data_IF_926768441053
#
_entry.id   IF_926768441053
#
_cell.length_a   1.000
_cell.length_b   1.000
_cell.length_c   1.000
_cell.angle_alpha   90.00
_cell.angle_beta   90.00
_cell.angle_gamma   90.00
#
_symmetry.space_group_name_H-M   'P 1'
#
loop_
_entity.id
_entity.type
_entity.pdbx_description
1 polymer ?
#
# COMPACT_ATOMS: atom_id res chain seq x y z
N UNK A 1 -6.86 -55.36 -39.67
CA UNK A 1 -5.83 -54.62 -39.21
C UNK A 1 -6.20 -53.86 -38.24
N UNK A 2 -5.09 -53.69 -37.52
CA UNK A 2 -4.93 -52.87 -36.16
C UNK A 2 -5.76 -51.32 -35.77
N UNK A 3 -6.14 -51.39 -34.80
CA UNK A 3 -7.35 -49.96 -34.89
C UNK A 3 -6.08 -48.72 -34.05
N UNK A 4 -6.30 -47.49 -34.32
CA UNK A 4 -6.02 -46.44 -33.91
C UNK A 4 -7.26 -45.34 -33.69
N UNK A 5 -7.93 -45.81 -32.75
CA UNK A 5 -8.86 -44.52 -32.00
C UNK A 5 -8.43 -43.35 -31.53
N UNK A 6 -8.09 -42.16 -31.47
CA UNK A 6 -7.56 -41.13 -31.31
C UNK A 6 -8.32 -40.28 -30.46
N UNK A 7 -8.39 -40.78 -28.80
CA UNK A 7 -9.15 -40.14 -27.95
C UNK A 7 -8.52 -38.66 -27.50
N UNK A 8 -9.00 -37.63 -27.89
CA UNK A 8 -8.34 -36.41 -27.06
C UNK A 8 -9.07 -36.28 -26.04
N UNK A 9 -8.01 -36.61 -25.02
CA UNK A 9 -8.83 -36.31 -23.74
C UNK A 9 -8.31 -34.50 -23.50
N UNK A 10 -9.56 -33.81 -23.90
CA UNK A 10 -9.36 -32.24 -23.08
C UNK A 10 -9.56 -32.75 -21.18
N UNK A 11 -7.88 -32.25 -21.08
CA UNK A 11 -7.57 -32.37 -19.69
C UNK A 11 -8.37 -30.84 -19.34
N UNK A 12 -9.35 -30.30 -19.15
CA UNK A 12 -10.08 -29.48 -18.19
C UNK A 12 -8.50 -29.42 -16.64
N UNK A 13 -7.68 -28.57 -17.31
CA UNK A 13 -7.01 -28.02 -15.57
C UNK A 13 -8.50 -27.16 -15.61
N UNK A 14 -9.15 -27.84 -14.01
CA UNK A 14 -9.41 -26.89 -13.66
C UNK A 14 -8.48 -25.80 -12.69
N UNK A 15 -8.48 -25.22 -12.73
CA UNK A 15 -7.80 -24.20 -12.26
C UNK A 15 -9.10 -23.62 -11.55
N UNK A 16 -8.64 -24.68 -10.22
CA UNK A 16 -9.45 -24.32 -8.81
C UNK A 16 -9.67 -23.09 -8.44
N UNK A 17 -10.60 -22.04 -8.84
CA UNK A 17 -10.80 -20.72 -8.49
C UNK A 17 -10.56 -20.26 -7.04
N UNK A 18 -9.01 -19.84 -6.92
CA UNK A 18 -8.56 -19.25 -5.65
C UNK A 18 -9.60 -18.85 -5.11
N UNK A 19 -10.15 -19.72 -3.90
CA UNK A 19 -11.36 -19.30 -2.91
C UNK A 19 -10.73 -18.28 -2.11
N UNK A 20 -11.68 -17.15 -2.75
CA UNK A 20 -11.12 -15.72 -2.09
C UNK A 20 -11.63 -16.14 -0.27
N UNK A 21 -10.28 -16.47 0.49
CA UNK A 21 -10.15 -17.31 1.73
C UNK A 21 -9.69 -15.98 2.35
N UNK A 22 -11.64 -15.71 2.94
CA UNK A 22 -12.01 -15.00 4.21
C UNK A 22 -11.12 -14.34 4.85
N UNK A 23 -10.75 -13.37 5.29
CA UNK A 23 -9.18 -12.95 5.87
C UNK A 23 -9.55 -13.28 7.29
N UNK A 24 -9.13 -14.00 7.80
CA UNK A 24 -9.20 -14.22 9.23
C UNK A 24 -8.52 -13.37 10.57
N UNK A 25 -9.55 -12.75 11.34
CA UNK A 25 -9.23 -11.59 12.21
C UNK A 25 -9.87 -11.83 13.62
N UNK A 26 -8.90 -11.52 14.56
CA UNK A 26 -9.54 -11.91 15.97
C UNK A 26 -10.82 -10.92 15.98
N UNK A 27 -11.48 -10.99 17.19
CA UNK A 27 -13.02 -10.10 17.52
C UNK A 27 -12.42 -9.30 18.20
N UNK A 28 -11.25 -9.06 18.50
CA UNK A 28 -10.92 -8.08 19.63
C UNK A 28 -10.73 -6.93 18.44
N UNK A 29 -10.11 -7.02 17.61
CA UNK A 29 -10.12 -5.94 16.41
C UNK A 29 -10.61 -4.75 15.88
N UNK A 30 -11.66 -5.28 15.53
CA UNK A 30 -12.95 -4.13 15.38
C UNK A 30 -13.17 -3.50 17.20
N UNK A 31 -13.10 -4.19 17.73
CA UNK A 31 -13.94 -3.62 19.74
C UNK A 31 -13.27 -2.18 19.69
N UNK A 32 -11.45 -2.62 19.49
CA UNK A 32 -10.32 -1.61 19.52
C UNK A 32 -10.56 -0.57 19.01
N UNK A 33 -10.92 -0.72 17.80
CA UNK A 33 -10.59 0.30 16.53
C UNK A 33 -11.96 1.07 16.82
N UNK A 34 -13.21 0.63 17.38
CA UNK A 34 -14.20 1.80 18.24
C UNK A 34 -13.55 2.27 19.22
N UNK A 35 -13.30 1.50 20.24
CA UNK A 35 -12.74 2.23 21.22
C UNK A 35 -11.47 3.46 21.39
N UNK A 36 -10.44 3.15 20.46
CA UNK A 36 -9.22 4.17 19.98
C UNK A 36 -10.66 5.56 19.05
N UNK A 37 -11.48 5.17 18.97
CA UNK A 37 -11.97 6.40 18.35
C UNK A 37 -13.57 6.85 19.05
N UNK A 38 -13.83 6.07 19.70
CA UNK A 38 -14.84 6.77 20.55
C UNK A 38 -13.90 7.61 21.85
N UNK A 39 -12.94 7.78 21.93
CA UNK A 39 -11.61 8.53 23.11
C UNK A 39 -12.50 7.97 24.30
N UNK A 40 -12.75 7.10 25.19
CA UNK A 40 -13.83 6.69 26.04
C UNK A 40 -13.15 6.15 27.35
N UNK A 41 -11.58 6.65 27.06
CA UNK A 41 -10.87 6.16 28.17
C UNK A 41 -10.31 4.50 28.04
N UNK A 42 -11.27 3.52 27.11
CA UNK A 42 -11.57 1.87 27.63
C UNK A 42 -10.56 1.30 26.05
N UNK A 43 -9.35 2.40 25.33
CA UNK A 43 -8.62 2.05 24.70
C UNK A 43 -7.36 1.25 25.71
N UNK A 44 -7.37 1.91 26.66
CA UNK A 44 -6.27 1.38 27.67
C UNK A 44 -6.65 0.30 28.70
N UNK A 45 -7.84 -0.04 28.73
CA UNK A 45 -8.44 -1.13 29.30
C UNK A 45 -7.71 -2.42 29.08
N UNK A 46 -7.53 -3.01 30.24
CA UNK A 46 -6.48 -4.33 30.45
C UNK A 46 -7.41 -5.31 29.06
N UNK A 47 -8.40 -5.18 29.05
CA UNK A 47 -8.76 -6.17 27.95
C UNK A 47 -8.20 -6.03 27.01
N UNK A 48 -7.23 -4.76 26.10
CA UNK A 48 -6.66 -4.35 24.77
C UNK A 48 -5.51 -4.70 25.34
N UNK A 49 -4.89 -5.63 25.90
CA UNK A 49 -3.51 -5.56 26.43
C UNK A 49 -3.53 -7.05 25.77
N UNK A 50 -3.69 -7.39 24.45
CA UNK A 50 -3.78 -8.33 24.14
C UNK A 50 -2.27 -8.75 22.64
N UNK A 51 -1.91 -9.64 22.71
CA UNK A 51 -0.61 -9.82 21.51
C UNK A 51 -1.23 -9.24 19.98
N UNK A 52 -2.12 -9.87 19.90
CA UNK A 52 -2.83 -9.61 18.96
C UNK A 52 -2.90 -7.71 18.23
N UNK A 53 -3.02 -6.69 18.87
CA UNK A 53 -3.07 -5.73 18.83
C UNK A 53 -1.39 -5.12 18.89
N UNK A 54 -0.61 -5.71 18.98
CA UNK A 54 0.71 -4.85 19.28
C UNK A 54 1.15 -4.39 18.14
N UNK A 55 1.07 -5.03 17.19
CA UNK A 55 1.97 -4.61 15.92
C UNK A 55 0.59 -3.47 15.17
N UNK A 56 -0.09 -3.42 15.37
CA UNK A 56 -1.04 -2.21 14.98
C UNK A 56 -0.94 -1.24 15.67
N UNK A 57 -0.79 -1.39 17.67
CA UNK A 57 -0.94 0.01 18.31
C UNK A 57 1.02 0.38 18.21
N UNK A 58 2.03 -0.56 17.68
CA UNK A 58 2.97 -0.09 17.64
C UNK A 58 3.02 0.84 16.52
N UNK A 59 2.42 0.45 15.30
CA UNK A 59 1.88 0.96 13.81
C UNK A 59 1.27 2.26 13.94
N UNK A 60 0.51 3.02 14.90
CA UNK A 60 -0.57 3.91 15.22
C UNK A 60 0.39 4.43 16.39
N UNK A 61 1.05 4.61 16.78
CA UNK A 61 2.45 5.05 17.70
C UNK A 61 3.25 5.54 17.25
N UNK A 62 3.90 4.93 16.14
CA UNK A 62 5.00 5.44 15.19
C UNK A 62 4.30 6.13 14.04
N UNK A 63 3.22 6.51 13.53
CA UNK A 63 3.14 7.47 12.42
C UNK A 63 2.11 8.19 13.41
N UNK A 64 1.98 8.68 14.45
CA UNK A 64 1.62 9.41 15.30
C UNK A 64 2.92 10.35 15.57
N UNK A 65 3.88 10.23 15.14
CA UNK A 65 5.11 10.94 15.80
C UNK A 65 5.69 11.76 14.62
N UNK A 66 6.12 12.85 15.05
CA UNK A 66 6.17 13.86 14.02
C UNK A 66 7.63 13.64 13.15
N UNK A 67 8.59 13.26 13.64
CA UNK A 67 9.89 12.43 13.46
C UNK A 67 9.29 11.12 13.97
N UNK A 68 9.68 9.88 12.33
CA UNK A 68 9.02 8.54 12.40
C UNK A 68 9.79 7.92 11.99
N UNK A 69 10.36 6.75 12.19
CA UNK A 69 11.03 5.64 11.09
C UNK A 69 10.11 4.40 10.89
N UNK A 70 8.79 4.88 10.30
CA UNK A 70 7.63 4.34 9.69
C UNK A 70 8.54 3.26 8.77
N UNK A 71 9.49 3.74 7.77
CA UNK A 71 10.23 2.74 6.69
C UNK A 71 11.53 1.83 6.95
N UNK A 72 11.51 1.65 8.74
CA UNK A 72 11.91 0.80 9.55
C UNK A 72 11.52 -0.83 9.17
N UNK A 73 12.31 -1.74 9.43
CA UNK A 73 11.63 -2.86 8.91
C UNK A 73 11.02 -3.88 9.81
N UNK A 74 11.09 -2.86 10.81
CA UNK A 74 9.78 -3.01 11.91
C UNK A 74 8.12 -3.32 11.09
N UNK A 75 7.75 -2.17 10.25
CA UNK A 75 6.71 -1.61 9.80
C UNK A 75 6.55 -2.16 8.35
N UNK A 76 7.99 -2.48 7.65
CA UNK A 76 7.74 -2.93 6.21
C UNK A 76 7.43 -4.05 6.34
N UNK A 77 7.69 -4.93 7.05
CA UNK A 77 7.66 -6.46 7.34
C UNK A 77 5.93 -6.82 7.49
N UNK A 78 5.97 -8.14 6.69
CA UNK A 78 4.54 -8.60 6.60
C UNK A 78 3.49 -8.12 7.65
N UNK A 79 2.91 -7.85 7.45
CA UNK A 79 1.96 -7.39 8.73
C UNK A 79 0.64 -8.40 8.69
N UNK A 80 0.80 -8.97 10.10
CA UNK A 80 -0.71 -9.89 10.36
C UNK A 80 -1.93 -9.73 9.87
N UNK A 81 -2.60 -10.51 9.71
CA UNK A 81 -4.32 -10.12 9.18
C UNK A 81 -5.10 -9.48 10.17
N UNK A 82 -4.70 -9.70 11.60
CA UNK A 82 -5.09 -8.36 12.56
C UNK A 82 -4.95 -7.20 12.42
N UNK A 83 -3.42 -6.73 12.10
CA UNK A 83 -3.13 -5.18 11.79
C UNK A 83 -3.40 -5.17 10.48
N UNK A 84 -3.71 -5.63 9.56
CA UNK A 84 -4.21 -5.34 8.02
C UNK A 84 -5.67 -4.80 8.58
N UNK A 85 -6.42 -5.82 8.88
CA UNK A 85 -7.71 -5.26 9.30
C UNK A 85 -7.94 -4.37 10.83
N UNK A 86 -7.19 -4.06 11.35
CA UNK A 86 -7.42 -3.20 12.32
C UNK A 86 -7.13 -1.65 11.50
N UNK A 87 -6.03 -1.76 11.20
CA UNK A 87 -5.60 -0.51 10.21
C UNK A 87 -6.95 -0.04 8.80
N UNK A 88 -6.85 -1.06 8.49
CA UNK A 88 -7.99 -0.60 6.94
C UNK A 88 -9.96 -0.25 7.56
N UNK A 89 -9.94 -0.89 9.19
CA UNK A 89 -10.97 -0.49 9.73
C UNK A 89 -10.63 1.30 10.30
N UNK A 90 -9.71 1.61 10.51
CA UNK A 90 -8.79 2.94 10.99
C UNK A 90 -9.19 4.04 9.52
N UNK A 91 -8.82 3.15 8.62
CA UNK A 91 -9.30 4.13 7.57
C UNK A 91 -10.26 4.44 6.89
N UNK A 92 -11.15 3.41 7.15
CA UNK A 92 -12.74 3.68 6.67
C UNK A 92 -13.58 4.54 7.82
N UNK A 93 -12.98 5.14 9.32
CA UNK A 93 -13.78 5.61 10.45
C UNK A 93 -12.83 6.82 9.43
N UNK A 94 -11.80 7.26 9.34
CA UNK A 94 -10.97 8.33 8.71
C UNK A 94 -11.78 8.87 7.64
N UNK A 95 -12.12 8.02 6.68
CA UNK A 95 -12.89 8.30 5.50
C UNK A 95 -14.31 8.98 5.86
N UNK A 96 -14.60 8.13 6.68
CA UNK A 96 -16.08 8.66 7.24
C UNK A 96 -15.73 10.13 8.08
N UNK A 97 -14.65 10.13 8.61
CA UNK A 97 -15.04 11.70 9.45
C UNK A 97 -15.17 12.53 8.76
N UNK A 98 -14.48 12.58 7.23
CA UNK A 98 -14.53 13.09 6.09
C UNK A 98 -15.86 13.44 5.48
N UNK A 99 -16.69 12.74 5.88
CA UNK A 99 -18.14 12.83 5.70
C UNK A 99 -18.87 13.97 6.16
N UNK A 100 -19.45 15.11 5.23
CA UNK A 100 -20.76 15.61 5.60
C UNK A 100 -21.28 16.76 4.11
N UNK A 101 -21.74 17.43 4.38
CA UNK A 101 -22.80 18.30 3.32
C UNK A 101 -22.12 18.76 2.61
N UNK A 102 -20.66 19.31 2.63
CA UNK A 102 -19.48 19.96 1.91
C UNK A 102 -19.09 18.80 0.77
N UNK A 103 -19.40 17.33 1.17
CA UNK A 103 -18.77 16.64 -0.62
C UNK A 103 -20.11 15.76 -0.71
N UNK A 104 -21.39 16.16 -0.07
CA UNK A 104 -22.71 15.09 -0.17
C UNK A 104 -23.01 13.64 0.15
N UNK A 105 -22.48 13.56 1.37
CA UNK A 105 -22.24 12.22 1.74
C UNK A 105 -22.23 12.71 3.49
N UNK A 106 -23.35 12.13 3.73
CA UNK A 106 -23.53 11.45 5.11
C UNK A 106 -23.03 10.75 6.00
N UNK A 107 -22.23 11.42 7.34
CA UNK A 107 -21.78 11.16 8.65
C UNK A 107 -22.21 10.15 8.90
N UNK A 108 -21.43 8.75 8.84
CA UNK A 108 -22.60 7.11 9.40
C UNK A 108 -21.80 7.17 11.10
N UNK A 109 -22.37 6.90 12.16
CA UNK A 109 -21.75 6.41 13.05
C UNK A 109 -20.55 5.00 13.25
N UNK A 110 -19.35 4.89 13.93
CA UNK A 110 -18.63 4.01 13.84
C UNK A 110 -18.61 2.57 14.10
N UNK A 111 -19.39 2.64 14.84
CA UNK A 111 -20.16 1.40 14.88
C UNK A 111 -20.73 0.44 13.51
N UNK A 112 -21.35 1.93 13.12
CA UNK A 112 -21.85 1.27 11.13
C UNK A 112 -20.91 0.99 10.34
N UNK A 113 -20.05 2.03 10.82
CA UNK A 113 -19.00 2.24 9.59
C UNK A 113 -18.21 0.54 9.45
N UNK A 114 -17.21 0.34 10.84
CA UNK A 114 -17.31 -0.98 10.71
C UNK A 114 -17.76 -2.02 10.32
N UNK A 115 -19.24 -2.32 11.28
CA UNK A 115 -19.91 -3.52 10.63
C UNK A 115 -19.43 -3.42 8.93
N UNK A 116 -20.26 -2.17 8.42
CA UNK A 116 -20.58 -2.54 6.81
C UNK A 116 -19.32 -2.58 6.51
N UNK A 117 -17.89 -2.26 6.91
CA UNK A 117 -16.62 -2.86 6.79
C UNK A 117 -16.04 -4.50 6.89
N UNK A 118 -16.25 -4.76 7.64
CA UNK A 118 -16.42 -6.06 7.64
C UNK A 118 -17.27 -6.91 7.20
N UNK A 119 -18.27 -6.57 6.79
CA UNK A 119 -19.43 -7.14 5.68
C UNK A 119 -18.86 -7.06 4.37
N UNK A 120 -18.17 -6.29 3.84
CA UNK A 120 -17.34 -6.17 2.67
C UNK A 120 -15.72 -6.17 2.47
N UNK A 121 -15.54 -6.99 3.53
CA UNK A 121 -13.94 -6.74 3.85
C UNK A 121 -13.01 -7.18 2.26
N UNK A 122 -12.20 -6.11 1.69
CA UNK A 122 -11.44 -6.70 0.93
C UNK A 122 -10.71 -7.98 0.96
N UNK A 123 -10.15 -8.75 -0.07
CA UNK A 123 -8.70 -9.50 0.18
C UNK A 123 -7.73 -9.17 0.31
N UNK A 124 -6.89 -10.04 0.80
CA UNK A 124 -5.81 -9.68 1.61
C UNK A 124 -4.70 -8.73 0.87
N UNK A 125 -4.81 -9.09 -0.33
CA UNK A 125 -3.45 -7.83 -1.06
C UNK A 125 -4.19 -6.79 -1.11
N UNK A 126 -5.08 -6.44 -1.31
CA UNK A 126 -5.93 -4.79 -1.15
C UNK A 126 -6.04 -4.60 0.07
N UNK A 127 -6.11 -5.18 1.56
CA UNK A 127 -5.53 -4.46 2.76
C UNK A 127 -4.10 -4.48 2.93
N UNK A 128 -3.42 -5.37 2.49
CA UNK A 128 -2.05 -5.30 2.24
C UNK A 128 -1.43 -3.60 1.35
N UNK A 129 -2.08 -3.71 0.33
CA UNK A 129 -2.02 -2.23 -0.22
C UNK A 129 -2.47 -0.82 0.47
N UNK A 130 -3.33 -0.67 1.06
CA UNK A 130 -4.23 0.20 2.33
C UNK A 130 -2.86 -0.01 2.87
N UNK A 131 -2.59 -0.85 3.88
CA UNK A 131 -0.84 -0.77 4.91
C UNK A 131 0.26 0.36 4.21
N UNK A 132 0.97 -0.91 3.32
CA UNK A 132 1.77 0.40 2.31
C UNK A 132 1.45 1.20 1.85
N UNK A 133 0.54 1.66 1.67
CA UNK A 133 0.15 3.01 0.61
C UNK A 133 -0.26 3.99 2.10
N UNK A 134 -0.40 3.94 3.25
CA UNK A 134 -0.38 4.38 4.46
C UNK A 134 0.97 4.96 4.95
N UNK A 135 1.81 4.19 5.00
CA UNK A 135 3.36 4.29 5.02
C UNK A 135 3.74 5.30 4.19
N UNK A 136 3.55 5.10 2.78
CA UNK A 136 4.37 5.96 1.85
C UNK A 136 3.74 7.70 1.81
N UNK A 137 2.45 7.46 2.40
CA UNK A 137 1.81 8.42 2.37
C UNK A 137 2.44 9.57 3.88
N UNK A 138 2.52 8.79 4.83
CA UNK A 138 3.27 9.21 5.81
C UNK A 138 4.67 9.39 5.74
N UNK A 139 5.43 9.26 4.78
CA UNK A 139 6.62 9.57 4.54
C UNK A 139 6.42 10.71 3.86
N UNK A 140 5.15 10.82 2.53
CA UNK A 140 5.59 11.77 1.50
C UNK A 140 5.22 13.56 2.41
N UNK A 141 4.08 13.26 3.75
CA UNK A 141 3.92 14.21 4.79
C UNK A 141 4.58 14.86 5.29
N UNK A 142 5.33 13.83 6.23
CA UNK A 142 6.08 14.01 7.35
C UNK A 142 7.97 14.15 7.12
N UNK A 143 8.49 13.45 6.34
CA UNK A 143 9.62 13.51 5.80
C UNK A 143 10.24 14.16 4.42
N UNK A 144 9.68 15.67 4.85
CA UNK A 144 10.57 16.75 3.84
C UNK A 144 11.48 17.68 4.70
N UNK A 145 12.55 17.53 4.16
CA UNK A 145 13.13 16.76 3.17
C UNK A 145 13.36 15.45 3.44
N UNK A 146 12.71 14.40 2.12
CA UNK A 146 13.01 12.95 2.33
C UNK A 146 14.74 12.70 3.00
N UNK A 147 15.10 11.55 3.69
CA UNK A 147 16.20 11.30 3.45
C UNK A 147 16.34 9.75 3.71
N UNK A 148 15.92 8.99 2.87
CA UNK A 148 16.43 7.78 2.62
C UNK A 148 17.52 6.95 1.82
N UNK A 149 17.92 7.59 1.25
CA UNK A 149 19.33 7.40 0.46
C UNK A 149 20.11 6.25 0.72
N UNK A 150 20.43 6.43 2.24
CA UNK A 150 20.87 5.19 2.91
C UNK A 150 20.46 3.55 2.85
N UNK A 151 19.04 3.99 2.51
CA UNK A 151 18.21 2.64 3.20
C UNK A 151 18.19 1.87 2.33
N UNK A 152 17.76 0.24 2.05
CA UNK A 152 17.92 -0.73 1.12
C UNK A 152 16.43 -0.76 1.87
N UNK A 153 15.51 -0.80 1.03
CA UNK A 153 14.44 -1.77 0.97
C UNK A 153 14.44 -3.39 0.79
N UNK A 154 15.15 -4.26 1.30
CA UNK A 154 15.63 -5.78 0.84
C UNK A 154 13.82 -6.49 1.26
N UNK A 155 13.33 -6.75 0.00
CA UNK A 155 12.13 -7.37 -0.03
C UNK A 155 12.37 -8.32 -0.10
N UNK A 156 13.21 -9.49 -0.41
CA UNK A 156 13.34 -10.55 0.09
C UNK A 156 13.24 -11.07 1.69
N UNK A 157 13.95 -9.96 2.61
CA UNK A 157 13.41 -9.98 4.39
C UNK A 157 12.33 -9.76 4.77
N UNK A 158 11.43 -9.08 4.08
CA UNK A 158 10.36 -8.51 4.94
C UNK A 158 9.51 -9.49 4.83
N UNK A 159 9.41 -10.98 4.71
CA UNK A 159 9.20 -11.97 5.03
C UNK A 159 7.04 -12.09 4.55
N UNK A 160 7.32 -11.36 2.83
CA UNK A 160 6.26 -11.45 2.19
C UNK A 160 5.97 -12.45 1.03
N UNK A 161 4.84 -13.14 1.13
CA UNK A 161 4.78 -14.75 0.68
C UNK A 161 5.05 -14.44 -0.54
N UNK A 162 5.24 -13.77 -1.58
CA UNK A 162 4.81 -14.14 -3.11
C UNK A 162 5.39 -12.67 -3.72
N UNK A 163 5.45 -12.78 -5.08
CA UNK A 163 5.69 -11.67 -5.87
C UNK A 163 4.62 -10.66 -6.02
N UNK A 164 2.81 -10.69 -5.51
CA UNK A 164 2.29 -9.95 -5.34
C UNK A 164 2.52 -9.16 -4.15
N UNK A 165 2.99 -9.65 -2.88
CA UNK A 165 3.05 -8.95 -2.17
C UNK A 165 4.45 -7.58 -2.23
N UNK A 166 5.18 -8.04 -2.45
CA UNK A 166 6.47 -7.53 -3.26
C UNK A 166 6.11 -6.90 -4.03
N UNK A 167 5.31 -6.56 -5.10
CA UNK A 167 5.06 -5.59 -5.90
C UNK A 167 3.85 -4.65 -5.78
N UNK A 168 2.88 -5.39 -4.34
CA UNK A 168 2.55 -3.95 -3.67
C UNK A 168 3.27 -2.96 -3.02
N UNK A 169 3.89 -3.65 -1.91
CA UNK A 169 4.82 -2.28 -1.40
C UNK A 169 6.02 -1.58 -2.39
N UNK A 170 6.74 -2.14 -3.35
CA UNK A 170 7.37 -1.26 -4.39
C UNK A 170 6.39 -0.35 -5.15
N UNK A 171 5.21 -0.78 -5.50
CA UNK A 171 4.28 -0.09 -6.47
C UNK A 171 3.68 0.61 -5.66
N UNK A 172 3.35 0.94 -3.97
CA UNK A 172 2.51 1.77 -3.36
C UNK A 172 3.54 3.06 -2.89
N UNK A 173 4.66 2.79 -3.24
CA UNK A 173 5.68 3.17 -2.80
C UNK A 173 6.19 4.35 -4.12
N UNK A 174 5.74 3.74 -5.27
CA UNK A 174 5.95 4.60 -6.62
C UNK A 174 5.06 5.31 -6.42
N UNK A 175 3.88 4.98 -6.21
CA UNK A 175 3.05 5.57 -6.57
C UNK A 175 2.64 7.42 -5.35
N UNK A 176 3.31 7.17 -4.22
CA UNK A 176 3.42 8.26 -3.58
C UNK A 176 4.73 9.05 -3.28
N UNK A 177 5.87 8.41 -3.15
CA UNK A 177 7.02 8.61 -3.07
C UNK A 177 7.76 8.92 -4.64
N UNK A 178 7.39 7.93 -5.72
CA UNK A 178 7.86 7.74 -6.99
C UNK A 178 6.91 9.28 -7.56
N UNK A 179 5.99 9.54 -7.55
CA UNK A 179 5.36 10.57 -8.33
C UNK A 179 5.67 11.77 -7.93
N UNK A 180 6.36 12.08 -7.32
CA UNK A 180 7.22 13.22 -6.70
C UNK A 180 7.90 13.39 -7.68
N UNK A 181 8.57 12.35 -8.28
CA UNK A 181 9.76 12.85 -9.45
C UNK A 181 9.39 12.90 -10.68
N UNK A 182 8.09 12.32 -11.06
CA UNK A 182 7.12 13.01 -12.40
C UNK A 182 6.84 14.34 -12.26
N UNK A 183 6.38 14.45 -10.52
CA UNK A 183 5.84 16.13 -10.76
C UNK A 183 7.11 17.10 -11.17
N UNK A 184 8.31 16.94 -10.11
CA UNK A 184 9.09 18.21 -10.65
C UNK A 184 9.90 17.54 -12.05
N UNK A 185 9.84 16.47 -12.51
CA UNK A 185 10.56 16.32 -14.03
C UNK A 185 9.59 16.89 -15.37
N UNK A 186 8.16 16.62 -14.44
CA UNK A 186 7.24 17.27 -16.05
C UNK A 186 7.08 18.94 -16.03
N UNK A 187 7.55 19.68 -14.38
CA UNK A 187 7.18 20.92 -14.53
C UNK A 187 8.26 21.55 -15.62
N UNK A 188 7.48 22.63 -16.37
CA UNK A 188 8.24 22.72 -17.81
C UNK A 188 9.04 24.32 -17.42
N UNK A 189 8.52 25.13 -16.34
CA UNK A 189 8.98 26.39 -16.04
C UNK A 189 9.30 26.60 -14.48
N UNK A 190 10.49 26.84 -14.43
CA UNK A 190 12.04 26.52 -14.63
C UNK A 190 12.02 24.96 -15.42
N UNK A 191 12.92 24.40 -15.96
CA UNK A 191 13.11 23.15 -15.83
C UNK A 191 13.61 22.42 -14.62
N UNK A 192 13.00 21.66 -14.26
CA UNK A 192 13.32 21.33 -13.04
C UNK A 192 14.10 19.80 -12.62
N UNK A 193 14.71 19.49 -13.63
CA UNK A 193 14.87 18.12 -13.66
C UNK A 193 15.97 17.83 -12.47
N UNK A 194 16.87 19.41 -11.55
CA UNK A 194 17.46 18.75 -10.71
C UNK A 194 16.77 18.75 -9.58
N UNK A 195 15.52 18.82 -9.22
CA UNK A 195 15.00 18.48 -7.85
C UNK A 195 14.20 17.38 -8.55
N UNK A 196 14.20 16.47 -9.59
CA UNK A 196 13.64 15.66 -9.51
C UNK A 196 15.14 13.93 -9.47
N UNK A 197 16.46 14.67 -10.02
CA UNK A 197 17.14 13.77 -9.52
C UNK A 197 18.06 13.73 -8.28
N UNK A 198 17.49 15.59 -7.42
CA UNK A 198 17.92 15.29 -5.68
C UNK A 198 16.63 14.15 -4.92
N UNK A 199 15.62 14.59 -5.55
CA UNK A 199 14.53 13.76 -4.85
C UNK A 199 14.50 12.03 -4.97
N UNK A 200 15.07 11.39 -6.03
CA UNK A 200 15.90 10.50 -6.42
C UNK A 200 16.87 9.84 -5.39
N UNK A 201 17.58 10.76 -5.66
CA UNK A 201 19.05 10.27 -4.79
C UNK A 201 18.81 10.72 -3.25
N UNK A 202 17.89 11.01 -2.93
CA UNK A 202 17.08 11.04 -1.61
C UNK A 202 16.04 9.70 -1.34
N UNK A 203 15.64 9.02 -2.33
CA UNK A 203 14.74 7.64 -2.28
C UNK A 203 15.79 6.59 -2.00
N UNK A 204 14.93 5.47 -1.09
CA UNK A 204 15.71 4.16 -0.54
C UNK A 204 15.73 3.79 -1.91
N UNK A 205 16.47 2.30 -2.09
CA UNK A 205 16.96 1.51 -2.97
C UNK A 205 16.21 0.40 -2.60
N UNK A 206 15.65 -0.52 -3.68
CA UNK A 206 14.84 -1.41 -3.86
C UNK A 206 15.82 -2.66 -4.47
N UNK A 207 15.84 -3.94 -3.10
CA UNK A 207 17.14 -4.96 -3.90
C UNK A 207 18.19 -4.14 -4.15
N UNK A 208 19.07 -3.33 -3.43
CA UNK A 208 20.18 -2.53 -3.75
C UNK A 208 19.86 -1.86 -4.85
N UNK A 209 18.92 -1.70 -5.78
CA UNK A 209 18.69 -0.95 -6.85
C UNK A 209 18.06 0.09 -6.69
N UNK A 210 18.27 1.23 -7.00
CA UNK A 210 17.64 2.67 -7.84
C UNK A 210 16.20 2.39 -8.69
N UNK A 211 15.49 3.15 -8.13
CA UNK A 211 13.35 2.76 -8.49
C UNK A 211 13.62 2.22 -9.90
N UNK A 212 14.25 3.01 -10.48
CA UNK A 212 14.28 3.19 -12.61
C UNK A 212 15.10 1.97 -12.94
N UNK A 213 15.81 1.40 -12.13
CA UNK A 213 16.52 0.12 -12.66
C UNK A 213 16.23 -0.98 -12.30
N UNK A 214 14.36 -0.76 -11.00
CA UNK A 214 13.88 -1.92 -10.43
C UNK A 214 13.04 -2.87 -11.79
N UNK A 215 13.24 -3.99 -11.22
CA UNK A 215 12.02 -5.06 -12.26
C UNK A 215 10.98 -5.80 -11.51
N UNK A 216 9.96 -4.81 -11.87
CA UNK A 216 8.41 -5.29 -11.37
C UNK A 216 8.24 -6.97 -11.34
N UNK A 217 8.08 -7.59 -10.52
CA UNK A 217 7.86 -8.76 -10.76
C UNK A 217 6.46 -9.04 -10.97
N UNK A 218 6.32 -10.07 -12.08
CA UNK A 218 5.09 -10.89 -12.20
C UNK A 218 3.88 -10.77 -11.32
N UNK A 219 2.97 -10.29 -11.15
CA UNK A 219 1.56 -10.05 -10.27
C UNK A 219 0.44 -10.65 -11.22
N UNK A 220 -0.68 -10.95 -9.97
CA UNK A 220 -2.14 -11.07 -10.36
C UNK A 220 -2.41 -9.94 -9.81
N UNK A 221 -3.35 -9.42 -10.90
CA UNK A 221 -4.41 -7.96 -10.65
C UNK A 221 -5.33 -8.29 -9.49
N UNK A 222 -5.85 -7.29 -8.80
CA UNK A 222 -6.62 -7.41 -7.92
C UNK A 222 -7.55 -5.90 -7.80
N UNK A 223 -8.87 -6.43 -7.62
CA UNK A 223 -9.89 -4.93 -7.15
C UNK A 223 -9.51 -4.25 -5.73
N UNK A 224 -9.24 -2.92 -5.64
CA UNK A 224 -8.79 -1.90 -5.08
C UNK A 224 -10.24 -1.14 -4.95
N UNK A 225 -10.17 -0.26 -3.52
CA UNK A 225 -11.21 0.95 -3.78
C UNK A 225 -9.91 1.86 -3.15
N UNK A 226 -9.83 2.95 -4.29
CA UNK A 226 -9.02 4.41 -4.32
C UNK A 226 -9.97 5.61 -4.30
N UNK A 227 -11.35 5.90 -4.22
CA UNK A 227 -12.01 6.91 -3.76
C UNK A 227 -13.26 6.30 -3.50
N UNK A 228 -13.89 6.68 -1.92
CA UNK A 228 -14.80 5.98 -1.25
C UNK A 228 -16.15 6.57 -2.12
N UNK A 229 -16.33 7.69 -3.44
CA UNK A 229 -17.00 7.48 -4.06
C UNK A 229 -17.04 6.79 -5.62
N UNK A 230 -15.88 6.54 -5.68
CA UNK A 230 -15.77 5.86 -7.25
C UNK A 230 -16.01 3.93 -6.82
N UNK A 231 -16.47 3.57 -8.43
CA UNK A 231 -16.63 2.29 -7.69
C UNK A 231 -14.93 1.60 -7.92
N UNK A 232 -14.68 0.29 -7.25
CA UNK A 232 -13.16 -0.10 -7.08
C UNK A 232 -12.81 -0.28 -8.50
N UNK A 233 -11.78 -0.76 -9.10
CA UNK A 233 -10.93 -0.69 -10.13
C UNK A 233 -9.60 -1.54 -9.82
N UNK A 234 -9.09 -1.84 -11.30
CA UNK A 234 -7.33 -2.28 -11.02
C UNK A 234 -6.36 -2.05 -10.28
N UNK A 235 -5.62 -2.98 -9.44
CA UNK A 235 -4.53 -2.19 -9.14
C UNK A 235 -3.31 -2.11 -9.61
N UNK A 236 -3.28 -2.58 -11.09
CA UNK A 236 -2.35 -2.16 -12.00
C UNK A 236 -2.83 -1.13 -12.69
N UNK A 237 -3.84 -0.83 -13.43
CA UNK A 237 -4.35 0.06 -13.78
C UNK A 237 -4.04 1.56 -12.99
N UNK A 238 -4.29 1.35 -11.57
CA UNK A 238 -4.15 2.43 -10.92
C UNK A 238 -2.51 2.93 -10.32
N UNK A 239 -1.54 1.66 -10.28
CA UNK A 239 -0.07 1.78 -9.85
C UNK A 239 0.87 1.97 -10.56
N UNK A 240 0.66 0.37 -11.30
CA UNK A 240 1.81 0.66 -12.83
C UNK A 240 2.19 2.12 -13.90
N UNK A 241 1.20 2.66 -13.92
CA UNK A 241 0.94 3.90 -14.62
C UNK A 241 2.31 5.09 -14.03
N UNK A 242 1.91 5.55 -12.66
CA UNK A 242 2.64 5.96 -11.66
C UNK A 242 4.26 5.15 -11.53
N UNK A 243 4.55 4.40 -11.89
CA UNK A 243 6.06 3.59 -11.53
C UNK A 243 6.28 4.02 -13.00
N UNK A 244 5.54 3.84 -14.41
CA UNK A 244 6.40 4.21 -15.79
C UNK A 244 6.10 5.49 -15.85
N UNK A 245 5.62 6.39 -15.25
CA UNK A 245 5.69 7.66 -15.75
C UNK A 245 6.84 8.14 -14.73
N UNK A 246 7.04 7.98 -13.15
CA UNK A 246 8.13 8.14 -12.83
C UNK A 246 9.85 7.53 -13.52
N UNK A 247 9.67 6.43 -14.15
CA UNK A 247 11.10 6.31 -15.05
C UNK A 247 10.99 6.51 -15.93
N UNK A 248 10.22 6.91 -16.73
CA UNK A 248 10.43 7.48 -17.98
C UNK A 248 10.97 9.23 -17.61
N UNK A 249 10.07 9.90 -16.42
CA UNK A 249 10.65 11.17 -16.36
C UNK A 249 12.01 11.11 -15.86
N UNK A 250 12.32 10.40 -14.82
CA UNK A 250 14.01 10.63 -14.42
C UNK A 250 14.66 9.99 -15.32
N UNK A 251 14.48 9.17 -16.36
CA UNK A 251 15.33 8.57 -17.73
C UNK A 251 15.81 9.78 -18.83
N UNK A 252 14.21 10.98 -19.07
CA UNK A 252 15.10 11.98 -19.59
C UNK A 252 15.75 12.80 -18.89
N UNK A 253 15.38 13.41 -17.83
CA UNK A 253 16.44 14.11 -17.15
C UNK A 253 17.86 14.04 -17.16
N UNK A 254 18.05 12.02 -16.85
CA UNK A 254 19.48 12.00 -17.03
C UNK A 254 20.09 11.90 -18.49
N UNK A 255 19.39 11.64 -19.47
CA UNK A 255 19.66 12.30 -21.03
C UNK A 255 20.02 13.74 -21.25
N UNK A 256 18.71 14.37 -20.91
CA UNK A 256 19.22 15.77 -20.73
C UNK A 256 20.44 16.36 -20.30
N UNK A 257 21.26 15.86 -19.12
CA UNK A 257 22.76 15.85 -18.59
C UNK A 257 24.06 16.06 -19.74
N UNK A 258 23.99 14.62 -20.18
CA UNK A 258 24.38 13.71 -21.67
C UNK A 258 24.86 14.73 -22.87
N UNK A 259 23.76 15.56 -22.98
CA UNK A 259 23.85 16.41 -24.37
C UNK A 259 23.94 17.70 -23.32
N UNK A 260 24.15 18.39 -22.70
CA UNK A 260 24.79 19.42 -21.57
C UNK A 260 26.47 19.26 -21.51
N UNK A 261 26.71 18.22 -21.35
CA UNK A 261 28.02 18.18 -20.93
C UNK A 261 28.57 17.83 -22.11
#
# INVERSE_FOLDING_TARGET
MRITILIIIFLSINFAFGQNKKVEYNEIIPEYIIAVWENNKTSNSSKFIASELNQIKGFFAEISKRKNNITSIEFLKKPTNNTLVAHYLNIKLKWNSFNGPHVGLKKESNKKVIKNSLKNLPNKNALLAFYYSSIFIDVLNKQKPMSLAEANIDLETLNLDNDSEKAILFLTAMRHVGNQVTSYATTRFPNNCFRAKEYVENMPKFNGKVFYEFELPKFEDFKIEVDKRKPKMSFKERYIPEFENAKLAIKKCLAEEKTNQ
#
